data_IF_035797248665
#
_entry.id   IF_035797248665
#
_cell.length_a   1.000
_cell.length_b   1.000
_cell.length_c   1.000
_cell.angle_alpha   90.00
_cell.angle_beta   90.00
_cell.angle_gamma   90.00
#
_symmetry.space_group_name_H-M   'P 1'
#
loop_
_entity.id
_entity.type
_entity.pdbx_description
1 polymer ?
#
# COMPACT_ATOMS: atom_id res chain seq x y z
N UNK A 1 7.01 -5.22 -5.38
CA UNK A 1 8.15 -5.58 -5.19
C UNK A 1 8.40 -7.32 -4.31
N UNK A 2 7.44 -7.10 -3.16
CA UNK A 2 6.92 -8.35 -2.12
C UNK A 2 6.14 -9.30 -2.83
N UNK A 3 5.28 -8.71 -3.20
CA UNK A 3 3.95 -9.76 -3.88
C UNK A 3 4.20 -10.34 -5.06
N UNK A 4 5.34 -9.31 -5.96
CA UNK A 4 5.88 -10.01 -7.18
C UNK A 4 6.94 -11.20 -6.95
N UNK A 5 7.35 -10.74 -5.96
CA UNK A 5 8.92 -11.66 -5.55
C UNK A 5 8.37 -13.14 -5.33
N UNK A 6 7.32 -12.88 -4.14
CA UNK A 6 6.81 -14.59 -4.25
C UNK A 6 5.84 -15.31 -4.99
N UNK A 7 5.27 -14.24 -5.93
CA UNK A 7 4.71 -14.79 -7.37
C UNK A 7 5.91 -15.47 -8.18
N UNK A 8 7.16 -14.94 -8.44
CA UNK A 8 8.23 -15.69 -8.99
C UNK A 8 9.04 -17.41 -8.23
N UNK A 9 8.69 -17.26 -6.98
CA UNK A 9 9.05 -18.07 -5.50
C UNK A 9 8.33 -18.68 -4.93
N UNK A 10 7.09 -19.79 -6.07
CA UNK A 10 5.42 -20.46 -5.60
C UNK A 10 6.41 -21.94 -4.65
N UNK A 11 7.84 -22.03 -4.55
CA UNK A 11 8.05 -22.95 -3.79
C UNK A 11 8.86 -22.67 -2.56
N UNK A 12 8.61 -21.15 -1.96
CA UNK A 12 8.36 -20.86 -0.50
C UNK A 12 7.07 -21.26 -0.15
N UNK A 13 7.79 -21.86 1.40
CA UNK A 13 6.72 -21.78 2.18
C UNK A 13 5.75 -20.78 2.75
N UNK A 14 4.27 -20.91 2.53
CA UNK A 14 3.57 -19.75 2.29
C UNK A 14 3.60 -18.60 3.33
N UNK A 15 4.27 -19.04 5.19
CA UNK A 15 4.19 -18.48 6.19
C UNK A 15 4.85 -17.57 6.07
N UNK A 16 5.72 -16.89 5.12
CA UNK A 16 6.46 -16.16 4.65
C UNK A 16 5.84 -15.06 4.39
N UNK A 17 5.31 -15.38 3.20
CA UNK A 17 4.57 -14.45 2.45
C UNK A 17 3.50 -13.74 3.40
N UNK A 18 2.85 -14.46 4.57
CA UNK A 18 2.10 -14.16 5.23
C UNK A 18 2.89 -13.32 6.44
N UNK A 19 4.21 -13.81 6.65
CA UNK A 19 4.94 -12.74 7.87
C UNK A 19 5.06 -11.31 7.24
N UNK A 20 5.98 -11.51 5.84
CA UNK A 20 6.08 -9.88 5.10
C UNK A 20 4.53 -8.88 4.69
N UNK A 21 4.02 -10.08 4.08
CA UNK A 21 3.09 -8.92 3.32
C UNK A 21 1.76 -8.92 3.95
N UNK A 22 1.40 -9.49 5.15
CA UNK A 22 0.46 -9.61 5.91
C UNK A 22 0.60 -8.76 7.31
N UNK A 23 2.03 -9.76 7.97
CA UNK A 23 2.20 -8.91 9.28
C UNK A 23 3.30 -7.84 9.20
N UNK A 24 4.25 -7.82 8.46
CA UNK A 24 5.27 -6.52 8.40
C UNK A 24 4.81 -5.59 7.77
N UNK A 25 4.27 -5.54 6.39
CA UNK A 25 4.01 -4.46 5.51
C UNK A 25 2.42 -4.01 5.84
N UNK A 26 1.51 -5.29 6.12
CA UNK A 26 0.35 -4.65 6.81
C UNK A 26 0.38 -3.68 8.09
N UNK A 27 1.61 -4.25 9.05
CA UNK A 27 1.88 -3.38 10.18
C UNK A 27 2.42 -1.83 10.37
N UNK A 28 3.07 -1.66 9.16
CA UNK A 28 4.04 -0.48 8.72
C UNK A 28 2.50 0.42 8.02
N UNK A 29 1.76 -0.39 7.25
CA UNK A 29 0.55 0.82 6.62
C UNK A 29 -0.58 0.54 8.04
N UNK A 30 -0.83 1.75 7.99
CA UNK A 30 -2.37 2.34 8.98
C UNK A 30 -3.37 3.42 8.05
N UNK A 31 -4.22 2.20 7.88
CA UNK A 31 -5.88 2.93 7.40
C UNK A 31 -6.41 3.51 8.35
N UNK A 32 -6.63 3.35 9.23
CA UNK A 32 -7.23 3.96 10.46
C UNK A 32 -6.72 5.45 10.54
N UNK A 33 -5.57 5.71 10.67
CA UNK A 33 -4.60 7.11 10.87
C UNK A 33 -5.32 7.85 9.32
N UNK A 34 -5.11 6.76 8.47
CA UNK A 34 -5.27 7.69 7.12
C UNK A 34 -7.00 8.22 7.44
N UNK A 35 -7.50 7.26 7.46
CA UNK A 35 -9.02 7.48 7.66
C UNK A 35 -9.87 8.39 8.51
N UNK A 36 -9.12 8.74 9.87
CA UNK A 36 -9.28 9.84 10.98
C UNK A 36 -8.83 11.28 10.52
N UNK A 37 -7.90 11.24 9.58
CA UNK A 37 -7.62 12.19 9.07
C UNK A 37 -7.86 12.79 8.05
N UNK A 38 -8.49 12.37 7.14
CA UNK A 38 -9.66 12.35 6.36
C UNK A 38 -10.87 12.92 6.58
N UNK A 39 -11.51 12.41 7.60
CA UNK A 39 -12.55 12.47 7.87
C UNK A 39 -12.42 13.65 9.08
N UNK A 40 -11.03 14.19 9.88
CA UNK A 40 -11.45 15.05 10.13
C UNK A 40 -11.38 16.69 9.45
N UNK A 41 -11.37 16.49 8.30
CA UNK A 41 -10.89 17.09 6.88
C UNK A 41 -12.23 17.75 6.49
N UNK A 42 -12.96 16.60 6.27
CA UNK A 42 -14.17 16.87 5.84
C UNK A 42 -15.41 17.53 6.90
N UNK A 43 -15.03 16.99 8.50
CA UNK A 43 -15.72 18.16 9.26
C UNK A 43 -15.71 18.99 9.63
N UNK A 44 -13.98 19.13 9.20
CA UNK A 44 -13.85 20.69 9.56
C UNK A 44 -14.21 21.70 7.99
N UNK A 45 -14.73 20.83 7.31
CA UNK A 45 -15.05 21.90 5.91
C UNK A 45 -14.09 21.77 5.21
N UNK A 46 -12.69 21.72 5.21
CA UNK A 46 -11.83 21.05 4.43
C UNK A 46 -11.93 20.18 3.36
N UNK A 47 -13.06 20.28 2.09
CA UNK A 47 -12.74 19.13 1.17
C UNK A 47 -11.93 19.44 0.61
N UNK A 48 -11.30 20.50 0.18
CA UNK A 48 -9.95 20.09 -0.80
C UNK A 48 -8.72 19.59 -0.53
N UNK A 49 -8.62 19.97 0.95
CA UNK A 49 -7.30 19.17 1.91
C UNK A 49 -7.61 17.69 2.04
N UNK A 50 -8.67 17.52 2.54
CA UNK A 50 -9.67 15.71 2.70
C UNK A 50 -9.30 15.08 0.95
N UNK A 51 -9.41 15.54 -0.52
CA UNK A 51 -9.40 15.23 -1.60
C UNK A 51 -8.59 14.74 -1.63
N UNK A 52 -7.52 15.65 -1.49
CA UNK A 52 -5.81 15.89 -1.78
C UNK A 52 -5.27 14.76 -0.90
N UNK A 53 -5.50 14.48 0.42
CA UNK A 53 -5.25 13.66 1.00
C UNK A 53 -5.32 12.08 0.70
N UNK A 54 -6.98 11.61 0.30
CA UNK A 54 -7.02 10.69 -0.45
C UNK A 54 -6.63 10.05 -1.60
N UNK A 55 -6.48 11.42 -2.57
CA UNK A 55 -5.63 11.16 -4.37
C UNK A 55 -4.46 10.88 -4.06
N UNK A 56 -3.67 11.79 -3.10
CA UNK A 56 -2.01 11.46 -2.91
C UNK A 56 -1.74 10.13 -2.32
N UNK A 57 -2.51 9.82 -1.23
CA UNK A 57 -1.89 8.54 -0.56
C UNK A 57 -2.73 7.30 -1.10
N UNK A 58 -3.51 6.82 -1.62
CA UNK A 58 -4.58 6.16 -2.38
C UNK A 58 -3.66 6.16 -4.12
N UNK A 59 -3.75 7.09 -4.62
CA UNK A 59 -3.34 7.37 -5.91
C UNK A 59 -1.63 6.61 -5.89
N UNK A 60 -0.76 7.79 -5.07
CA UNK A 60 0.88 7.23 -4.68
C UNK A 60 0.93 5.65 -4.24
N UNK A 61 0.30 5.08 -3.41
CA UNK A 61 0.34 3.48 -2.97
C UNK A 61 0.18 2.53 -4.59
N UNK A 62 -1.08 2.96 -4.90
CA UNK A 62 -1.31 2.29 -6.28
C UNK A 62 -0.06 2.48 -7.03
N UNK A 63 0.37 3.72 -7.54
CA UNK A 63 1.53 3.93 -8.67
C UNK A 63 2.58 3.19 -8.03
N UNK A 64 3.42 3.26 -6.86
CA UNK A 64 4.22 2.70 -6.41
C UNK A 64 4.08 1.15 -6.78
N UNK A 65 3.04 0.64 -5.93
CA UNK A 65 2.90 -0.41 -6.49
C UNK A 65 3.38 -1.44 -7.54
N UNK A 66 2.36 -0.20 -8.73
CA UNK A 66 2.72 -0.78 -10.50
C UNK A 66 4.17 -0.48 -10.38
N UNK A 67 4.78 0.66 -10.06
CA UNK A 67 6.19 0.57 -10.69
C UNK A 67 7.23 -0.58 -9.58
N UNK A 68 6.71 -1.07 -8.38
CA UNK A 68 7.12 -2.28 -7.58
C UNK A 68 6.79 -3.39 -8.66
N UNK A 69 5.91 -3.57 -9.20
CA UNK A 69 5.92 -4.72 -9.98
C UNK A 69 6.48 -4.54 -11.58
N UNK A 70 6.32 -3.96 -11.86
CA UNK A 70 7.48 -3.30 -13.54
C UNK A 70 8.80 -3.60 -13.13
N UNK A 71 9.13 -2.77 -12.27
CA UNK A 71 10.54 -3.42 -11.83
C UNK A 71 11.00 -5.10 -11.82
N UNK A 72 10.40 -5.69 -11.08
CA UNK A 72 10.31 -6.85 -10.90
C UNK A 72 10.13 -7.45 -11.79
N UNK A 73 9.38 -7.41 -13.16
CA UNK A 73 8.84 -8.44 -14.34
C UNK A 73 9.99 -7.58 -15.17
N UNK A 74 11.22 -6.86 -15.23
CA UNK A 74 11.74 -6.45 -15.84
C UNK A 74 13.19 -6.76 -15.52
N UNK A 75 13.80 -7.27 -14.47
CA UNK A 75 14.92 -7.93 -13.66
C UNK A 75 14.58 -9.06 -13.32
N UNK A 76 13.69 -10.02 -13.29
CA UNK A 76 12.93 -11.20 -13.36
C UNK A 76 13.28 -11.65 -14.58
#
# INVERSE_FOLDING_TARGET
>A
MAVGFFDTHAGLPPEWRLLVITGFLGGLTTFSTFSSEVVANILAGDYTVGTLHIVAHLGGSLFLTMLGLWTVRTFS
#
